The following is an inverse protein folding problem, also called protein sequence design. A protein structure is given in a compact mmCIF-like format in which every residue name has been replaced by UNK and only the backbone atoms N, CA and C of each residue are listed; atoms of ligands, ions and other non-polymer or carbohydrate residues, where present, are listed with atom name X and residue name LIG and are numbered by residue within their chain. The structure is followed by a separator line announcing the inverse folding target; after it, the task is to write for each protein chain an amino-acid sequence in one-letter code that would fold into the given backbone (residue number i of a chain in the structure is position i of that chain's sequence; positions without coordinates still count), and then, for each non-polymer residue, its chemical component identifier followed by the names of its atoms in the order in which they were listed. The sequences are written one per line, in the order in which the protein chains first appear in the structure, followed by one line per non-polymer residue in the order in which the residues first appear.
data_IF_661580409163
#
_entry.id   IF_661580409163
#
_cell.length_a   1.000
_cell.length_b   1.000
_cell.length_c   1.000
_cell.angle_alpha   90.00
_cell.angle_beta   90.00
_cell.angle_gamma   90.00
#
_symmetry.space_group_name_H-M   'P 1'
#
loop_
_entity.id
_entity.type
_entity.pdbx_description
1 polymer ?
#
# COMPACT_ATOMS: atom_id res chain seq x y z
N UNK A 1 -9.40 20.98 7.55
CA UNK A 1 -8.63 21.13 8.69
C UNK A 1 -7.80 20.07 9.21
N UNK A 2 -6.55 20.82 10.03
CA UNK A 2 -5.58 19.09 10.17
C UNK A 2 -6.30 18.28 11.19
N UNK A 3 -6.18 16.78 10.87
CA UNK A 3 -6.14 16.17 12.01
C UNK A 3 -5.46 16.39 13.44
N UNK A 4 -6.06 17.34 14.22
CA UNK A 4 -4.97 17.55 15.61
C UNK A 4 -5.46 16.93 16.85
N UNK A 5 -4.59 16.02 17.62
CA UNK A 5 -4.48 15.57 18.95
C UNK A 5 -4.09 15.94 19.58
N UNK A 6 -4.16 17.14 20.57
CA UNK A 6 -3.07 17.33 21.69
C UNK A 6 -2.76 15.75 22.46
N UNK A 7 -1.65 15.55 22.66
CA UNK A 7 -1.28 13.77 23.44
C UNK A 7 -1.70 13.98 25.04
N UNK A 8 -2.27 13.31 25.67
CA UNK A 8 -2.48 13.55 27.31
C UNK A 8 -2.08 12.29 27.60
N UNK A 9 -0.99 11.78 28.50
CA UNK A 9 0.04 12.89 28.79
C UNK A 9 0.94 13.14 27.41
N UNK A 10 1.82 14.30 27.40
CA UNK A 10 2.42 14.33 26.89
C UNK A 10 3.86 13.28 26.38
N UNK A 11 4.11 12.38 24.83
CA UNK A 11 5.00 11.38 24.76
C UNK A 11 6.20 12.04 25.26
N UNK A 12 6.91 13.19 24.80
CA UNK A 12 7.50 14.46 24.81
C UNK A 12 7.14 15.94 25.17
N UNK A 13 8.14 16.41 26.24
CA UNK A 13 8.03 17.74 26.20
C UNK A 13 8.28 18.49 24.71
N UNK A 14 7.61 19.84 24.59
CA UNK A 14 8.23 20.96 23.15
C UNK A 14 9.45 21.04 23.36
N UNK A 15 10.29 20.88 24.20
CA UNK A 15 11.64 21.42 24.32
C UNK A 15 12.72 20.30 23.81
N UNK A 16 11.93 19.27 24.49
CA UNK A 16 12.64 17.81 24.26
C UNK A 16 14.09 17.81 22.51
N UNK A 17 14.60 17.64 22.76
CA UNK A 17 15.91 17.30 22.11
C UNK A 17 16.23 15.50 22.15
N UNK A 18 16.08 14.85 20.96
CA UNK A 18 16.60 13.35 21.07
C UNK A 18 18.10 13.23 21.37
N UNK A 19 18.45 12.18 21.91
CA UNK A 19 20.38 12.04 22.10
C UNK A 19 21.12 11.71 20.51
N UNK A 20 22.23 11.81 20.62
CA UNK A 20 22.85 11.79 19.43
C UNK A 20 22.09 12.42 18.07
N UNK A 21 21.60 13.42 18.36
CA UNK A 21 20.84 14.10 17.37
C UNK A 21 21.66 15.48 16.42
N UNK A 22 21.04 15.60 15.68
CA UNK A 22 21.93 17.08 14.68
C UNK A 22 20.47 17.59 14.84
N UNK A 23 20.20 19.17 14.52
CA UNK A 23 19.13 19.51 14.29
C UNK A 23 19.30 19.95 12.81
N UNK A 24 17.94 19.74 11.67
CA UNK A 24 17.88 19.35 10.67
C UNK A 24 16.73 21.22 10.12
N UNK A 25 17.10 21.91 10.06
CA UNK A 25 15.71 23.24 9.22
C UNK A 25 15.43 22.92 8.41
N UNK A 26 13.81 22.25 8.53
CA UNK A 26 12.82 22.11 7.33
C UNK A 26 13.12 22.55 6.26
N UNK A 27 12.93 22.62 4.86
CA UNK A 27 13.16 23.31 4.05
C UNK A 27 11.30 23.34 3.35
N UNK A 28 10.95 24.22 2.34
CA UNK A 28 9.95 23.20 1.49
C UNK A 28 9.81 22.38 0.85
N UNK A 29 9.22 21.23 0.83
CA UNK A 29 9.25 19.68 -0.27
C UNK A 29 9.79 19.03 0.99
N UNK A 30 10.14 18.91 1.99
CA UNK A 30 10.81 17.87 3.18
C UNK A 30 9.49 17.44 3.73
N UNK A 31 9.72 15.88 3.80
CA UNK A 31 8.37 15.67 4.69
C UNK A 31 9.45 14.07 5.24
N UNK A 32 8.75 13.36 5.61
CA UNK A 32 9.19 12.70 7.18
C UNK A 32 9.63 11.74 6.10
N UNK A 33 9.23 11.26 4.98
CA UNK A 33 9.68 9.99 3.87
C UNK A 33 11.27 10.76 3.39
N UNK A 34 11.15 11.93 3.13
CA UNK A 34 12.36 12.48 1.97
C UNK A 34 13.45 12.64 2.86
N UNK A 35 13.04 13.46 4.28
CA UNK A 35 14.11 12.97 5.77
C UNK A 35 14.70 11.35 5.76
N UNK A 36 13.77 10.73 5.72
CA UNK A 36 14.04 9.48 5.83
C UNK A 36 15.23 8.99 5.09
N UNK A 37 14.93 9.29 3.48
CA UNK A 37 16.06 8.97 2.71
C UNK A 37 17.52 9.55 2.94
N UNK A 38 17.32 10.40 3.66
CA UNK A 38 18.83 10.89 3.67
C UNK A 38 20.25 9.86 4.50
N UNK A 39 20.88 10.22 3.72
CA UNK A 39 22.21 9.26 4.43
C UNK A 39 22.57 8.93 5.29
N UNK A 40 22.36 10.03 6.41
CA UNK A 40 22.66 9.91 7.88
C UNK A 40 21.48 9.04 8.37
N UNK A 41 20.32 8.79 7.87
CA UNK A 41 19.22 8.57 8.33
C UNK A 41 19.35 6.96 7.77
N UNK A 42 19.21 6.61 6.69
CA UNK A 42 19.50 5.72 6.14
C UNK A 42 20.98 4.57 6.68
N UNK A 43 21.64 4.89 7.03
CA UNK A 43 22.82 4.86 8.02
C UNK A 43 21.98 4.82 9.22
N UNK A 44 21.26 5.14 9.71
CA UNK A 44 20.86 4.84 11.28
C UNK A 44 19.86 3.40 11.43
N UNK A 45 19.38 2.89 9.73
CA UNK A 45 18.18 2.00 9.51
C UNK A 45 16.67 2.76 9.68
N UNK A 46 16.43 4.12 10.52
CA UNK A 46 15.05 4.86 10.36
C UNK A 46 14.26 5.08 9.07
N UNK A 47 13.17 4.19 9.63
CA UNK A 47 12.07 4.62 8.54
C UNK A 47 11.49 6.19 8.87
N UNK A 48 10.36 6.75 7.96
CA UNK A 48 9.99 8.07 8.44
C UNK A 48 9.27 8.02 10.17
N UNK A 49 8.23 6.27 10.45
CA UNK A 49 7.76 6.64 11.55
C UNK A 49 8.44 6.51 12.67
N UNK A 50 9.69 5.84 12.50
CA UNK A 50 11.35 5.83 13.38
C UNK A 50 11.68 7.10 13.54
N UNK A 51 11.65 8.12 12.94
CA UNK A 51 11.89 9.52 12.61
C UNK A 51 11.48 10.27 13.30
N UNK A 52 10.11 10.25 13.06
CA UNK A 52 8.53 10.73 14.27
C UNK A 52 8.72 10.53 15.08
N UNK A 53 8.90 9.40 15.65
CA UNK A 53 9.34 8.76 16.97
C UNK A 53 10.62 9.46 17.64
N UNK A 54 11.60 9.57 17.00
CA UNK A 54 12.94 9.90 17.58
C UNK A 54 12.70 11.20 18.06
N UNK A 55 11.96 12.04 17.00
CA UNK A 55 11.70 13.54 17.29
C UNK A 55 10.48 13.90 18.79
N UNK A 56 9.37 12.97 18.41
CA UNK A 56 7.69 13.26 19.51
C UNK A 56 7.40 12.53 20.01
N UNK A 57 8.16 10.88 20.35
CA UNK A 57 7.81 9.83 21.22
C UNK A 57 6.52 9.11 20.85
N UNK A 58 5.99 9.58 19.44
CA UNK A 58 4.84 8.96 19.68
C UNK A 58 5.05 9.02 17.77
N UNK A 59 4.08 8.07 17.28
CA UNK A 59 4.23 7.71 15.87
C UNK A 59 2.28 7.79 15.15
N UNK A 60 1.45 8.19 15.89
CA UNK A 60 -0.33 8.47 16.30
C UNK A 60 0.29 9.73 15.27
N UNK A 61 -0.56 9.54 13.97
CA UNK A 61 -0.95 10.97 12.77
C UNK A 61 -1.13 12.45 13.39
N UNK A 62 -2.16 11.87 14.19
CA UNK A 62 -2.81 13.62 14.73
C UNK A 62 -2.01 13.86 15.89
N UNK A 63 -1.04 12.91 16.99
CA UNK A 63 -0.04 13.70 17.84
C UNK A 63 0.85 13.90 17.31
N UNK A 64 1.34 13.91 15.71
CA UNK A 64 2.39 14.14 15.28
C UNK A 64 2.08 15.73 14.21
N UNK A 65 0.61 15.63 14.22
CA UNK A 65 0.16 17.32 13.77
C UNK A 65 0.27 17.74 14.53
N UNK A 66 0.30 17.56 15.92
CA UNK A 66 -0.25 18.56 17.18
C UNK A 66 1.27 19.01 17.11
N UNK A 67 2.47 17.73 17.10
CA UNK A 67 4.45 18.84 17.50
C UNK A 67 4.35 19.48 16.11
N UNK A 68 4.01 18.85 14.60
CA UNK A 68 4.29 19.65 13.68
C UNK A 68 3.74 21.67 14.13
N UNK A 69 2.60 21.11 14.26
CA UNK A 69 2.32 23.02 14.64
C UNK A 69 3.28 23.34 15.89
N UNK A 70 3.17 23.05 17.08
CA UNK A 70 3.19 23.77 18.04
C UNK A 70 4.83 23.08 18.65
N UNK A 71 5.29 22.36 18.38
CA UNK A 71 7.27 22.36 18.24
C UNK A 71 7.79 22.76 17.18
N UNK A 72 7.00 22.41 16.36
CA UNK A 72 8.05 22.66 14.13
C UNK A 72 7.70 23.65 13.67
N UNK A 73 6.57 24.16 14.99
CA UNK A 73 6.12 25.61 13.83
C UNK A 73 5.40 25.55 12.40
N UNK A 74 5.07 24.34 12.09
CA UNK A 74 4.23 24.51 10.88
C UNK A 74 2.81 25.02 10.97
N UNK A 75 2.97 25.57 9.86
CA UNK A 75 1.17 26.63 9.31
C UNK A 75 0.49 26.43 8.51
N UNK A 76 1.61 25.63 7.16
CA UNK A 76 1.05 25.10 5.63
C UNK A 76 0.42 23.60 6.45
N UNK A 77 -0.56 23.44 5.25
CA UNK A 77 -1.53 22.00 5.59
C UNK A 77 -0.92 21.21 4.52
N UNK A 78 -1.10 20.04 3.87
CA UNK A 78 -1.10 19.10 2.96
C UNK A 78 -2.70 20.05 1.78
N UNK A 79 -2.19 19.43 0.80
CA UNK A 79 -3.69 19.72 -0.40
C UNK A 79 -5.39 19.13 0.06
N UNK A 80 -4.16 18.23 0.86
CA UNK A 80 -6.13 17.44 1.51
C UNK A 80 -6.96 17.67 2.89
N UNK A 81 -5.80 18.82 3.25
CA UNK A 81 -6.19 19.69 4.66
C UNK A 81 -5.88 19.03 5.75
N UNK A 82 -5.58 17.63 5.56
CA UNK A 82 -5.40 16.65 6.90
C UNK A 82 -4.25 16.79 7.71
N UNK A 83 -3.02 17.14 7.13
CA UNK A 83 -2.03 17.02 7.42
C UNK A 83 -0.96 18.41 7.96
N UNK A 84 0.04 18.63 8.65
CA UNK A 84 0.51 20.03 8.64
C UNK A 84 1.57 19.63 7.39
N UNK A 85 2.01 20.62 6.96
CA UNK A 85 3.42 20.12 5.46
C UNK A 85 4.56 21.32 5.93
N UNK A 86 5.65 20.63 6.38
CA UNK A 86 7.26 21.64 6.44
C UNK A 86 7.06 22.52 4.74
N UNK A 87 7.61 23.48 5.34
CA UNK A 87 7.79 24.70 4.47
C UNK A 87 9.04 25.85 4.98
N UNK A 88 9.82 26.50 4.00
CA UNK A 88 10.94 27.34 4.70
C UNK A 88 10.76 28.33 5.82
N UNK A 89 9.28 28.39 5.70
CA UNK A 89 8.75 29.76 6.47
C UNK A 89 8.37 29.13 7.60
N UNK A 90 8.57 28.22 7.99
CA UNK A 90 8.37 27.58 9.79
C UNK A 90 9.10 28.17 10.60
N UNK A 91 8.69 28.74 11.91
CA UNK A 91 9.48 28.80 12.70
C UNK A 91 8.94 28.23 14.19
N UNK A 92 9.78 27.45 14.89
CA UNK A 92 11.52 27.10 14.97
C UNK A 92 11.76 26.71 12.91
N UNK A 93 10.89 26.25 12.82
CA UNK A 93 11.46 24.79 11.85
C UNK A 93 12.30 23.87 11.72
N UNK A 94 12.67 23.44 13.10
CA UNK A 94 13.60 22.20 13.32
C UNK A 94 13.02 20.96 13.54
N UNK A 95 13.96 19.85 13.10
CA UNK A 95 13.61 18.38 13.45
C UNK A 95 14.81 18.07 13.65
N UNK A 96 15.05 16.99 14.17
CA UNK A 96 16.72 16.44 14.50
C UNK A 96 16.12 15.05 13.95
N UNK A 97 17.55 15.08 13.07
CA UNK A 97 18.32 13.60 12.39
C UNK A 97 19.43 13.43 13.31
N UNK A 98 19.23 11.53 13.19
CA UNK A 98 19.90 11.03 14.00
C UNK A 98 21.62 11.72 13.39
N UNK A 99 22.59 11.51 14.43
CA UNK A 99 24.01 11.72 13.95
C UNK A 99 24.43 10.16 13.65
N UNK A 100 25.45 10.43 12.66
CA UNK A 100 25.77 8.85 11.42
C UNK A 100 27.07 7.74 12.64
N UNK A 101 26.10 6.86 12.64
CA UNK A 101 26.58 5.78 13.82
C UNK A 101 25.91 5.91 15.01
N UNK A 102 24.95 6.98 14.96
CA UNK A 102 24.58 6.39 16.37
C UNK A 102 23.24 5.43 16.33
N UNK A 103 23.03 4.88 17.40
CA UNK A 103 22.29 3.53 17.57
C UNK A 103 20.73 4.11 17.53
N UNK A 104 19.93 3.29 16.40
CA UNK A 104 18.40 3.84 16.73
C UNK A 104 18.44 3.84 18.35
N UNK A 105 17.66 5.18 18.26
CA UNK A 105 16.59 4.99 19.66
C UNK A 105 16.02 3.85 19.83
N UNK A 106 16.42 2.87 21.13
CA UNK A 106 16.26 1.44 21.25
C UNK A 106 14.18 1.86 20.97
N UNK A 107 13.63 0.75 20.51
CA UNK A 107 12.59 0.29 20.75
C UNK A 107 12.37 0.22 22.23
N UNK A 108 11.20 1.05 22.82
CA UNK A 108 10.92 0.07 24.16
C UNK A 108 9.88 -1.41 23.61
N UNK A 109 9.42 -1.08 22.42
CA UNK A 109 9.04 -2.51 21.81
C UNK A 109 9.38 -2.43 19.88
N UNK A 110 10.01 -3.00 19.14
CA UNK A 110 10.15 -3.69 18.14
C UNK A 110 9.69 -5.15 18.49
N UNK A 111 8.40 -5.79 18.36
CA UNK A 111 8.88 -7.36 18.31
C UNK A 111 9.42 -7.00 17.01
N UNK A 112 10.90 -7.96 17.36
CA UNK A 112 11.65 -8.33 16.09
C UNK A 112 10.58 -7.89 14.70
N UNK A 113 10.91 -7.39 13.39
CA UNK A 113 9.95 -7.08 12.48
C UNK A 113 9.59 -9.24 12.03
N UNK A 114 8.90 -9.41 12.34
CA UNK A 114 8.51 -11.16 12.00
C UNK A 114 9.03 -11.08 10.56
N UNK A 115 10.19 -11.53 10.51
CA UNK A 115 10.01 -11.94 9.04
C UNK A 115 9.50 -12.93 8.67
N UNK A 116 8.33 -11.83 8.55
CA UNK A 116 7.19 -12.83 7.96
C UNK A 116 7.79 -13.26 6.44
N UNK A 117 7.61 -14.24 5.84
CA UNK A 117 7.89 -15.09 4.94
C UNK A 117 6.97 -14.88 3.87
N UNK A 118 6.19 -14.06 3.92
CA UNK A 118 4.58 -14.46 3.47
C UNK A 118 5.00 -14.45 1.95
N UNK A 119 5.60 -13.81 1.65
CA UNK A 119 5.91 -13.24 -0.03
C UNK A 119 5.03 -12.95 -0.81
N UNK A 120 3.56 -12.23 0.16
CA UNK A 120 2.56 -11.65 -0.46
C UNK A 120 2.87 -10.32 -0.61
N UNK A 121 2.11 -9.91 -1.60
CA UNK A 121 2.03 -8.36 -2.18
C UNK A 121 0.26 -8.22 -2.48
N UNK A 122 -0.25 -7.48 -1.91
CA UNK A 122 -1.63 -7.08 -1.89
C UNK A 122 -1.67 -5.62 -2.38
N UNK A 123 -2.83 -5.37 -3.05
CA UNK A 123 -3.21 -4.33 -4.41
C UNK A 123 -4.34 -4.03 -5.00
N UNK A 124 -4.07 -2.94 -6.16
CA UNK A 124 -5.12 -2.99 -7.08
C UNK A 124 -5.04 -2.86 -8.25
N UNK A 125 -5.46 -3.27 -8.71
CA UNK A 125 -5.38 -3.28 -10.59
C UNK A 125 -6.61 -2.47 -11.87
N UNK A 126 -6.56 -2.09 -12.25
CA UNK A 126 -7.22 -1.73 -13.14
C UNK A 126 -6.89 -2.91 -14.71
N UNK A 127 -7.94 -3.32 -15.27
CA UNK A 127 -8.24 -4.45 -16.07
C UNK A 127 -8.95 -3.30 -17.30
N UNK A 128 -8.24 -3.52 -18.69
CA UNK A 128 -8.92 -3.57 -19.66
C UNK A 128 -8.92 -4.02 -21.05
N UNK A 129 -10.14 -4.97 -21.62
CA UNK A 129 -9.90 -5.88 -22.89
C UNK A 129 -11.02 -6.29 -23.50
N UNK A 130 -11.19 -6.47 -24.80
CA UNK A 130 -12.17 -7.24 -25.37
C UNK A 130 -12.05 -8.61 -25.51
N UNK A 131 -13.01 -8.83 -25.77
CA UNK A 131 -13.50 -10.45 -26.29
C UNK A 131 -14.13 -10.64 -28.05
N UNK A 132 -13.45 -10.96 -28.58
CA UNK A 132 -13.91 -11.04 -30.36
C UNK A 132 -13.68 -12.58 -30.75
N UNK A 133 -15.23 -13.25 -30.65
CA UNK A 133 -15.69 -14.31 -31.21
C UNK A 133 -14.45 -15.35 -30.30
N UNK A 134 -13.73 -16.04 -31.05
CA UNK A 134 -12.84 -17.07 -30.06
C UNK A 134 -11.42 -16.41 -29.32
N UNK A 135 -11.25 -15.29 -29.26
CA UNK A 135 -9.92 -14.74 -29.24
C UNK A 135 -10.46 -13.81 -28.32
N UNK A 136 -9.72 -13.29 -27.44
CA UNK A 136 -9.38 -11.71 -26.33
C UNK A 136 -8.53 -11.73 -26.14
N UNK A 137 -8.22 -10.24 -25.56
CA UNK A 137 -6.72 -9.64 -25.11
C UNK A 137 -7.50 -8.82 -24.33
N UNK A 138 -6.60 -8.76 -23.17
CA UNK A 138 -6.92 -8.17 -22.09
C UNK A 138 -5.74 -7.97 -21.14
N UNK A 139 -5.75 -5.99 -20.86
CA UNK A 139 -4.28 -5.69 -20.70
C UNK A 139 -4.60 -5.38 -19.06
N UNK A 140 -3.65 -5.27 -18.11
CA UNK A 140 -3.62 -4.88 -16.50
C UNK A 140 -2.39 -4.08 -16.27
N UNK A 141 -3.00 -2.77 -15.45
CA UNK A 141 -2.09 -2.32 -14.61
C UNK A 141 -2.30 -2.12 -13.28
N UNK A 142 -1.50 -2.69 -11.67
CA UNK A 142 -1.93 -2.71 -11.11
C UNK A 142 -0.69 -1.77 -9.96
N UNK A 143 -1.23 -1.91 -8.96
CA UNK A 143 -0.06 -1.09 -7.56
C UNK A 143 -0.25 -2.33 -6.16
N UNK A 144 1.11 -3.06 -5.99
CA UNK A 144 0.64 -3.78 -4.79
C UNK A 144 1.66 -3.44 -3.81
N UNK A 145 1.56 -3.54 -2.58
CA UNK A 145 2.80 -3.06 -1.33
C UNK A 145 2.75 -4.75 -0.95
N UNK A 146 4.08 -4.93 -0.21
CA UNK A 146 4.60 -5.82 0.52
C UNK A 146 3.95 -6.35 1.68
N UNK A 147 3.54 -7.58 2.16
CA UNK A 147 2.71 -7.54 3.59
C UNK A 147 3.93 -7.76 4.62
N UNK A 148 5.08 -8.03 3.99
CA UNK A 148 6.60 -8.73 4.31
C UNK A 148 7.18 -7.29 5.22
N UNK A 149 7.28 -5.55 4.37
CA UNK A 149 7.70 -4.66 4.17
C UNK A 149 6.73 -4.11 3.57
N UNK A 150 6.38 -3.21 4.62
CA UNK A 150 5.07 -2.09 3.78
C UNK A 150 5.90 -0.76 2.64
N UNK A 151 7.04 -0.34 3.20
CA UNK A 151 8.13 0.45 2.68
C UNK A 151 8.53 -0.11 0.60
N UNK A 152 8.26 -1.40 0.85
CA UNK A 152 8.20 -2.16 -0.51
C UNK A 152 6.69 -2.14 -1.20
N UNK A 153 6.89 -1.58 -2.68
CA UNK A 153 5.83 -1.71 -3.39
C UNK A 153 6.19 -2.08 -4.74
N UNK A 154 5.14 -2.59 -5.61
CA UNK A 154 5.47 -3.03 -6.96
C UNK A 154 3.98 -2.25 -8.06
N UNK A 155 4.49 -1.59 -9.16
CA UNK A 155 4.15 -1.81 -10.37
C UNK A 155 3.80 -3.07 -11.04
N UNK A 156 2.41 -3.84 -11.15
CA UNK A 156 2.24 -4.88 -12.17
C UNK A 156 1.75 -4.77 -13.47
N UNK A 157 2.09 -4.90 -14.46
CA UNK A 157 1.61 -5.07 -15.74
C UNK A 157 1.75 -6.34 -16.43
N UNK A 158 -0.17 -6.81 -16.84
CA UNK A 158 -0.45 -8.35 -17.82
C UNK A 158 -0.65 -7.95 -18.60
N UNK A 159 -0.84 -8.75 -19.51
CA UNK A 159 -1.11 -9.46 -20.96
C UNK A 159 -1.63 -10.64 -21.09
N UNK A 160 -3.01 -10.67 -21.16
CA UNK A 160 -3.50 -11.67 -20.90
C UNK A 160 -4.71 -12.11 -21.85
N UNK A 161 -3.98 -13.84 -22.96
CA UNK A 161 -4.76 -13.95 -23.74
C UNK A 161 -6.41 -14.52 -23.37
N UNK A 162 -7.22 -14.93 -23.78
CA UNK A 162 -8.18 -15.62 -23.66
C UNK A 162 -8.87 -16.12 -24.76
N UNK A 163 -8.35 -17.72 -24.96
CA UNK A 163 -9.03 -18.76 -25.98
C UNK A 163 -10.58 -18.20 -25.29
N UNK A 164 -12.06 -18.50 -25.90
CA UNK A 164 -12.75 -18.83 -25.69
C UNK A 164 -13.86 -18.15 -26.48
N UNK A 165 -15.27 -18.01 -26.97
CA UNK A 165 -16.43 -17.94 -27.75
C UNK A 165 -16.86 -16.70 -26.87
N UNK A 166 -17.26 -15.66 -27.24
CA UNK A 166 -17.79 -14.25 -27.00
C UNK A 166 -17.71 -12.77 -27.29
N UNK A 167 -18.44 -12.06 -27.18
CA UNK A 167 -18.19 -10.52 -27.63
C UNK A 167 -18.17 -9.32 -26.24
N UNK A 168 -17.62 -8.81 -26.44
CA UNK A 168 -17.50 -7.60 -25.69
C UNK A 168 -16.64 -7.15 -24.94
N UNK A 169 -16.35 -6.45 -24.37
CA UNK A 169 -15.37 -5.19 -23.56
C UNK A 169 -15.32 -5.37 -22.39
N UNK A 170 -14.36 -6.09 -21.55
CA UNK A 170 -14.02 -5.88 -20.57
C UNK A 170 -13.56 -4.77 -19.47
N UNK A 171 -13.91 -3.87 -18.58
CA UNK A 171 -13.01 -3.24 -17.88
C UNK A 171 -13.24 -3.24 -16.67
N UNK A 172 -12.37 -2.71 -15.87
CA UNK A 172 -12.78 -2.76 -14.03
C UNK A 172 -11.60 -2.72 -12.85
N UNK A 173 -11.87 -2.29 -12.18
CA UNK A 173 -11.15 -2.39 -10.86
C UNK A 173 -11.13 -3.86 -10.42
N UNK A 174 -9.99 -4.10 -9.84
CA UNK A 174 -9.66 -5.79 -9.41
C UNK A 174 -8.67 -5.96 -8.48
N UNK A 175 -9.29 -6.65 -7.57
CA UNK A 175 -7.99 -6.90 -5.89
C UNK A 175 -7.24 -7.49 -6.59
N UNK A 176 -5.70 -7.14 -6.90
CA UNK A 176 -4.38 -7.91 -6.73
C UNK A 176 -3.51 -8.45 -5.61
N UNK A 177 -3.72 -9.85 -5.84
CA UNK A 177 -2.92 -10.44 -4.77
C UNK A 177 -1.58 -11.12 -5.73
N UNK A 178 -0.54 -11.01 -5.07
CA UNK A 178 0.45 -11.90 -5.70
C UNK A 178 1.66 -12.56 -4.41
N UNK A 179 1.81 -13.82 -4.65
CA UNK A 179 2.00 -14.89 -3.60
C UNK A 179 3.14 -15.34 -4.36
N UNK A 180 4.35 -15.65 -3.28
CA UNK A 180 5.48 -16.93 -4.19
C UNK A 180 6.59 -15.42 -4.21
N UNK A 181 6.78 -13.90 -4.16
CA UNK A 181 7.48 -13.09 -4.68
C UNK A 181 8.26 -12.16 -3.52
N UNK A 182 9.30 -12.44 -3.52
CA UNK A 182 9.78 -11.32 -2.84
C UNK A 182 10.69 -10.11 -3.60
N UNK A 183 10.83 -10.37 -4.49
CA UNK A 183 11.08 -9.10 -5.29
C UNK A 183 10.39 -8.91 -6.82
N UNK A 184 9.90 -7.62 -6.93
CA UNK A 184 9.19 -7.14 -8.17
C UNK A 184 10.00 -8.42 -9.60
N UNK A 185 11.22 -8.05 -9.96
CA UNK A 185 11.92 -8.69 -10.55
C UNK A 185 11.40 -10.23 -11.13
N UNK A 186 11.33 -11.01 -9.88
CA UNK A 186 10.69 -12.11 -10.02
C UNK A 186 9.51 -12.66 -10.88
N UNK A 187 8.61 -11.73 -11.34
CA UNK A 187 7.43 -11.54 -11.89
C UNK A 187 7.73 -11.46 -13.12
N UNK A 188 8.79 -11.23 -13.87
CA UNK A 188 9.45 -10.78 -15.00
C UNK A 188 9.14 -11.89 -15.72
N UNK A 189 8.57 -11.75 -16.77
CA UNK A 189 8.11 -13.09 -17.88
C UNK A 189 7.50 -14.01 -17.07
N UNK A 190 6.82 -14.11 -16.04
CA UNK A 190 5.90 -15.17 -15.18
C UNK A 190 4.73 -15.22 -16.02
N UNK A 191 4.48 -16.14 -16.83
CA UNK A 191 3.32 -16.63 -17.07
C UNK A 191 2.78 -17.86 -16.57
N UNK A 192 1.44 -17.86 -16.55
CA UNK A 192 0.39 -18.61 -15.90
C UNK A 192 -0.60 -18.97 -16.42
N UNK A 193 -1.46 -19.84 -16.67
CA UNK A 193 -2.12 -20.50 -17.20
C UNK A 193 -3.36 -21.16 -16.17
N UNK A 194 -4.74 -20.19 -15.87
CA UNK A 194 -5.57 -20.85 -15.11
C UNK A 194 -6.81 -20.40 -15.03
N UNK A 195 -7.91 -21.14 -15.22
CA UNK A 195 -9.11 -20.54 -14.92
C UNK A 195 -9.28 -19.30 -14.10
N UNK A 196 -9.68 -18.65 -15.40
CA UNK A 196 -9.93 -16.92 -14.80
C UNK A 196 -11.25 -16.85 -15.29
N UNK A 197 -12.07 -15.57 -13.74
CA UNK A 197 -13.28 -15.53 -14.19
C UNK A 197 -14.04 -13.90 -13.70
N UNK A 198 -14.07 -13.65 -14.95
CA UNK A 198 -14.26 -11.66 -14.61
C UNK A 198 -16.20 -11.78 -14.10
N UNK A 199 -16.22 -11.31 -13.30
CA UNK A 199 -17.61 -10.88 -12.82
C UNK A 199 -17.94 -9.63 -12.67
N UNK A 200 -18.40 -8.80 -13.86
CA UNK A 200 -18.58 -7.67 -14.19
C UNK A 200 -20.44 -7.59 -13.74
N UNK A 201 -21.00 -8.11 -12.81
CA UNK A 201 -22.28 -7.94 -12.57
C UNK A 201 -23.03 -6.56 -11.92
N UNK A 202 -23.75 -5.99 -13.09
CA UNK A 202 -24.62 -4.54 -13.39
C UNK A 202 -25.54 -5.14 -12.15
N UNK A 203 -26.08 -4.23 -11.76
CA UNK A 203 -27.41 -4.42 -10.92
C UNK A 203 -28.11 -4.95 -9.62
N UNK A 204 -27.08 -6.14 -9.59
CA UNK A 204 -28.05 -7.19 -8.15
C UNK A 204 -26.03 -7.30 -7.31
N UNK A 205 -25.96 -6.73 -7.00
CA UNK A 205 -24.02 -7.09 -6.53
C UNK A 205 -23.90 -7.94 -5.43
N UNK A 206 -25.11 -7.84 -3.99
CA UNK A 206 -25.64 -8.62 -3.18
C UNK A 206 -25.22 -10.49 -3.20
N UNK A 207 -25.96 -11.09 -4.50
CA UNK A 207 -25.98 -12.12 -4.36
C UNK A 207 -24.50 -12.89 -5.39
N UNK A 208 -24.00 -11.33 -6.59
CA UNK A 208 -22.69 -11.94 -7.24
C UNK A 208 -22.03 -12.12 -6.09
N UNK A 209 -21.54 -11.21 -5.43
CA UNK A 209 -20.50 -11.53 -4.05
C UNK A 209 -20.39 -12.85 -3.88
N UNK A 210 -21.77 -13.40 -3.49
CA UNK A 210 -21.88 -14.86 -2.70
C UNK A 210 -21.48 -15.82 -3.82
N UNK A 211 -21.60 -15.68 -4.64
CA UNK A 211 -21.44 -16.59 -5.87
C UNK A 211 -20.36 -16.68 -6.72
N UNK A 212 -19.54 -15.67 -7.05
CA UNK A 212 -18.17 -15.08 -7.64
C UNK A 212 -17.14 -15.30 -7.31
N UNK A 213 -17.03 -14.68 -6.17
CA UNK A 213 -15.90 -14.38 -5.04
C UNK A 213 -15.66 -15.82 -3.90
N UNK A 214 -15.68 -16.80 -4.30
CA UNK A 214 -15.02 -18.04 -3.57
C UNK A 214 -15.52 -17.82 -2.41
N UNK A 215 -16.58 -18.63 -2.16
CA UNK A 215 -17.12 -18.39 -0.87
C UNK A 215 -16.97 -17.77 0.33
N UNK A 216 -17.07 -16.13 0.50
CA UNK A 216 -16.47 -15.64 1.40
C UNK A 216 -15.17 -15.56 1.79
N UNK A 217 -13.78 -16.12 1.26
CA UNK A 217 -12.43 -16.59 1.83
C UNK A 217 -11.92 -14.83 1.51
N UNK A 218 -12.61 -13.90 0.33
CA UNK A 218 -11.98 -12.89 0.01
C UNK A 218 -12.79 -11.75 0.81
N UNK A 219 -13.86 -11.98 1.23
CA UNK A 219 -14.68 -11.29 2.07
C UNK A 219 -14.28 -9.74 3.03
N UNK A 220 -13.55 -9.87 3.60
CA UNK A 220 -12.18 -9.41 4.40
C UNK A 220 -11.94 -8.11 4.18
N UNK A 221 -10.96 -8.77 2.46
CA UNK A 221 -10.19 -8.19 1.40
C UNK A 221 -11.25 -7.09 0.64
N UNK A 222 -12.61 -7.45 0.43
CA UNK A 222 -13.28 -6.96 -0.20
C UNK A 222 -13.94 -5.69 0.28
N UNK A 223 -13.77 -6.02 2.08
CA UNK A 223 -14.25 -4.60 2.64
C UNK A 223 -13.50 -3.91 3.56
N UNK A 224 -12.46 -4.20 3.60
CA UNK A 224 -10.80 -3.44 3.59
C UNK A 224 -10.83 -2.61 2.55
N UNK A 225 -10.92 -2.86 1.10
CA UNK A 225 -10.71 -2.51 0.33
C UNK A 225 -12.30 -1.09 0.26
N UNK A 226 -13.42 -1.42 0.29
CA UNK A 226 -14.31 -0.50 -0.01
C UNK A 226 -14.13 0.86 1.29
N UNK A 227 -13.81 -0.29 2.58
CA UNK A 227 -13.64 1.16 3.50
C UNK A 227 -12.52 2.07 3.54
N UNK A 228 -11.18 2.09 2.63
CA UNK A 228 -10.37 2.33 2.21
C UNK A 228 -11.07 3.37 0.71
N UNK A 229 -11.83 2.89 0.20
CA UNK A 229 -12.81 4.00 -0.58
C UNK A 229 -12.03 4.05 -1.97
N UNK A 230 -10.76 4.33 -2.41
CA UNK A 230 -10.10 3.64 -3.73
C UNK A 230 -10.55 3.56 -4.69
N UNK A 231 -10.94 4.27 -5.74
CA UNK A 231 -11.07 4.30 -6.84
C UNK A 231 -10.34 3.80 -8.15
N UNK A 232 -8.70 4.21 -7.74
CA UNK A 232 -7.68 3.38 -8.62
C UNK A 232 -7.06 3.30 -8.27
N UNK A 233 -5.90 2.68 -8.80
CA UNK A 233 -4.54 2.40 -7.81
C UNK A 233 -3.59 3.41 -7.16
N UNK A 234 -3.44 4.50 -7.75
CA UNK A 234 -3.18 5.28 -7.49
C UNK A 234 -3.54 6.23 -6.11
N UNK A 235 -4.72 5.82 -6.02
CA UNK A 235 -5.60 6.59 -4.99
C UNK A 235 -5.48 5.40 -3.69
N UNK A 236 -5.43 4.34 -3.85
CA UNK A 236 -5.42 2.99 -3.04
C UNK A 236 -3.79 3.13 -2.77
N UNK A 237 -3.05 3.25 -3.59
CA UNK A 237 -1.22 3.74 -2.81
C UNK A 237 -1.42 4.87 -1.73
N UNK A 238 -1.90 5.91 -2.19
CA UNK A 238 -1.82 7.39 -1.39
C UNK A 238 -2.74 6.67 0.15
N UNK A 239 -3.67 6.29 0.06
CA UNK A 239 -4.54 6.01 1.09
C UNK A 239 -4.11 5.18 1.86
N UNK A 240 -3.00 3.93 1.10
CA UNK A 240 -2.37 3.18 2.73
C UNK A 240 -0.99 3.95 2.97
N UNK A 241 -0.16 4.93 1.90
CA UNK A 241 0.63 5.75 2.30
C UNK A 241 0.49 6.92 3.14
N UNK A 242 -0.36 7.30 3.37
CA UNK A 242 -0.63 8.59 4.14
C UNK A 242 -1.30 7.88 5.62
N UNK A 243 -1.48 6.61 5.64
CA UNK A 243 -2.51 5.95 7.16
C UNK A 243 -1.68 4.55 7.54
N UNK A 244 -0.95 4.91 8.74
CA UNK A 244 0.11 3.65 9.08
C UNK A 244 -1.32 2.31 9.55
N UNK A 245 -2.51 3.03 9.60
CA UNK A 245 -3.14 2.03 10.76
C UNK A 245 -4.05 1.25 9.41
N UNK A 246 -4.28 2.04 8.27
CA UNK A 246 -4.75 0.94 7.22
C UNK A 246 -3.74 0.22 6.54
N UNK A 247 -2.46 0.29 6.79
CA UNK A 247 -1.31 -0.79 6.37
C UNK A 247 -1.69 -1.50 7.78
N UNK A 248 -0.91 -1.42 8.76
CA UNK A 248 -1.27 -2.56 9.70
C UNK A 248 -2.72 -3.51 9.58
N UNK A 249 -3.97 -2.90 9.59
CA UNK A 249 -5.11 -3.60 9.41
C UNK A 249 -4.81 -4.69 8.16
N UNK A 250 -4.47 -4.38 6.76
CA UNK A 250 -4.52 -5.08 5.44
C UNK A 250 -3.17 -6.29 5.58
N UNK A 251 -2.04 -5.70 6.74
CA UNK A 251 -1.18 -6.70 6.89
C UNK A 251 -1.80 -8.18 8.08
N UNK A 252 -2.39 -7.46 8.96
CA UNK A 252 -3.77 -8.11 9.72
C UNK A 252 -4.33 -8.98 9.18
N UNK A 253 -5.20 -8.92 8.33
CA UNK A 253 -5.88 -9.36 7.21
C UNK A 253 -5.28 -10.59 6.52
N UNK A 254 -4.19 -10.06 5.80
CA UNK A 254 -3.46 -10.96 4.72
C UNK A 254 -2.80 -12.13 5.61
N UNK A 255 -2.40 -12.08 7.25
CA UNK A 255 -1.83 -13.11 8.01
C UNK A 255 -3.07 -13.94 8.19
N UNK A 256 -4.01 -13.36 8.68
CA UNK A 256 -5.46 -13.84 9.43
C UNK A 256 -6.16 -15.18 7.79
N UNK A 257 -5.37 -14.69 6.75
CA UNK A 257 -6.57 -15.24 5.84
C UNK A 257 -5.40 -15.94 5.11
N UNK A 258 -4.06 -16.01 4.88
CA UNK A 258 -3.28 -16.84 4.27
C UNK A 258 -3.14 -18.31 3.44
N UNK A 259 -4.01 -19.06 4.30
CA UNK A 259 -4.11 -20.39 3.86
C UNK A 259 -5.38 -20.56 3.36
N UNK A 260 -6.28 -19.87 3.92
CA UNK A 260 -7.05 -19.54 2.98
C UNK A 260 -7.21 -19.33 1.83
N UNK A 261 -6.77 -17.85 1.13
CA UNK A 261 -6.05 -17.75 -0.23
C UNK A 261 -5.06 -18.59 -0.90
N UNK A 262 -4.88 -19.66 0.01
CA UNK A 262 -4.05 -20.41 -0.96
C UNK A 262 -2.50 -19.96 -1.50
N UNK A 263 -2.61 -19.06 -0.54
CA UNK A 263 -1.14 -18.51 -1.03
C UNK A 263 0.26 -19.18 -0.87
N UNK A 264 0.35 -19.78 -0.26
CA UNK A 264 1.69 -20.78 0.48
C UNK A 264 2.03 -21.66 -0.93
N UNK A 265 2.58 -20.94 -1.71
CA UNK A 265 3.18 -21.25 -2.86
C UNK A 265 5.01 -20.82 -2.76
N UNK A 266 5.91 -21.59 -2.51
CA UNK A 266 7.38 -20.63 -3.64
C UNK A 266 7.47 -20.79 -4.95
N UNK A 267 6.67 -20.54 -5.69
CA UNK A 267 6.18 -20.36 -6.91
C UNK A 267 5.56 -18.83 -6.92
N UNK A 268 5.64 -17.88 -7.96
CA UNK A 268 5.24 -16.66 -8.13
C UNK A 268 3.90 -17.04 -8.78
N UNK A 269 3.17 -16.33 -7.98
CA UNK A 269 1.58 -16.75 -8.51
C UNK A 269 0.67 -15.39 -8.22
N UNK A 270 -0.39 -14.64 -8.99
CA UNK A 270 -0.75 -13.80 -9.26
C UNK A 270 -2.22 -14.22 -8.87
N UNK A 271 -2.84 -13.62 -8.44
CA UNK A 271 -4.28 -13.89 -7.76
C UNK A 271 -5.10 -12.79 -8.31
N UNK A 272 -5.98 -12.45 -9.34
CA UNK A 272 -6.69 -11.37 -9.76
C UNK A 272 -7.75 -11.61 -9.79
N UNK A 273 -9.06 -10.76 -9.22
CA UNK A 273 -10.55 -10.52 -8.76
C UNK A 273 -11.43 -9.62 -9.64
N UNK A 274 -12.20 -8.91 -9.93
CA UNK A 274 -12.60 -8.05 -9.90
C UNK A 274 -14.04 -7.93 -9.25
N UNK A 275 -13.78 -6.19 -8.47
CA UNK A 275 -13.81 -5.43 -7.60
C UNK A 275 -15.46 -4.94 -8.43
N UNK A 276 -16.70 -5.40 -8.04
CA UNK A 276 -17.84 -5.08 -8.41
C UNK A 276 -18.29 -3.61 -8.20
N UNK A 277 -17.52 -2.74 -8.86
CA UNK A 277 -17.94 -1.11 -8.37
C UNK A 277 -18.74 -0.69 -9.71
N UNK A 278 -20.21 0.14 -9.24
CA UNK A 278 -20.91 0.64 -9.78
C UNK A 278 -20.14 1.47 -11.50
N UNK A 279 -20.16 0.27 -12.62
CA UNK A 279 -19.18 0.93 -13.63
C UNK A 279 -19.53 0.06 -15.31
N UNK A 280 -19.34 0.66 -15.94
CA UNK A 280 -20.06 0.31 -17.03
C UNK A 280 -19.26 -0.90 -17.87
N UNK A 281 -19.63 -2.52 -18.00
CA UNK A 281 -19.17 -3.67 -18.26
C UNK A 281 -20.10 -4.66 -17.61
N UNK A 282 -20.44 -5.11 -18.49
CA UNK A 282 -21.55 -6.09 -17.85
C UNK A 282 -21.05 -7.59 -18.95
N UNK A 283 -20.21 -8.42 -18.48
CA UNK A 283 -19.49 -9.67 -18.67
C UNK A 283 -19.38 -10.73 -17.26
N UNK A 284 -20.07 -12.17 -17.15
CA UNK A 284 -20.02 -12.75 -16.60
C UNK A 284 -18.98 -14.02 -17.46
N UNK A 285 -17.86 -14.24 -17.63
CA UNK A 285 -17.21 -15.10 -18.36
C UNK A 285 -16.57 -15.48 -17.84
N UNK A 286 -16.92 -17.17 -17.94
CA UNK A 286 -15.37 -17.88 -17.53
C UNK A 286 -14.65 -18.59 -18.64
N UNK A 287 -13.18 -18.19 -18.44
CA UNK A 287 -12.44 -18.22 -19.73
C UNK A 287 -11.01 -19.30 -18.97
N UNK A 288 -10.27 -19.51 -20.05
CA UNK A 288 -9.02 -20.20 -19.77
C UNK A 288 -8.15 -18.84 -20.07
N UNK A 289 -7.38 -18.30 -19.21
CA UNK A 289 -6.28 -17.47 -19.57
C UNK A 289 -5.06 -18.13 -19.29
N UNK A 290 -4.37 -17.71 -20.45
CA UNK A 290 -3.19 -17.19 -20.35
C UNK A 290 -2.44 -16.12 -20.53
N UNK A 291 -1.46 -15.44 -19.00
CA UNK A 291 -1.26 -14.53 -18.46
C UNK A 291 0.25 -14.00 -18.51
N UNK A 292 0.70 -12.84 -18.99
CA UNK A 292 2.14 -13.18 -18.42
C UNK A 292 2.05 -11.49 -18.07
N UNK A 293 3.25 -11.57 -16.92
CA UNK A 293 3.10 -10.34 -16.09
C UNK A 293 4.54 -10.07 -16.00
N UNK A 294 4.74 -8.53 -15.90
CA UNK A 294 5.61 -8.04 -15.91
C UNK A 294 5.88 -7.20 -14.45
N UNK A 295 6.70 -6.64 -13.73
CA UNK A 295 6.69 -5.61 -12.55
C UNK A 295 8.02 -5.42 -12.32
N UNK A 296 7.82 -3.55 -11.90
CA UNK A 296 8.68 -3.16 -11.05
C UNK A 296 8.34 -2.32 -9.91
N UNK A 297 9.19 -1.77 -9.10
CA UNK A 297 9.17 -0.88 -7.75
C UNK A 297 10.30 -0.97 -7.34
N UNK A 298 9.98 -0.12 -6.46
CA UNK A 298 10.72 0.21 -4.83
C UNK A 298 11.42 -0.96 -4.17
N UNK A 299 12.96 -1.36 -3.88
CA UNK A 299 13.55 -2.49 -3.70
C UNK A 299 14.07 -3.23 -4.52
N UNK A 300 13.99 -3.12 -5.94
CA UNK A 300 15.25 -3.57 -7.02
C UNK A 300 16.26 -3.05 -6.61
N UNK A 301 16.83 -3.52 -5.81
CA UNK A 301 18.69 -3.99 -5.19
C UNK A 301 18.73 -4.87 -7.17
#
# INVERSE_FOLDING_TARGET
MPIVRQPNPLPSELDYIPPKSTPHKVASGDSWWTLADLPDVVASGMSASDLCHFNFKTRKGSEINWYLREKVGCRRTTRDGNNYTFSIGDSPGIVYLPKLGAPPPVNEYKPEPVKLDTRIWVGLAVKSGTQQMSSGQESMMGFAISVDNTDRWMIVNSQVTRPGFGFGVSGGLAVLIVSGVTRPAQLNGHSQSELDFNVSIGGNLGKAVKTAVAGGKYAGLINFIRKVGAKTPSQFRKALLDDPDKIAELVKLAKANKEAWGLESDKPNVLMFDIPLAGAGGELSIFYATSTYTAFGFGDD
#
